data_IF_583125502883
#
_entry.id   IF_583125502883
#
_cell.length_a   1.000
_cell.length_b   1.000
_cell.length_c   1.000
_cell.angle_alpha   90.00
_cell.angle_beta   90.00
_cell.angle_gamma   90.00
#
_symmetry.space_group_name_H-M   'P 1'
#
loop_
_entity.id
_entity.type
_entity.pdbx_description
1 polymer ?
#
# COMPACT_ATOMS: atom_id res chain seq x y z
N UNK A 1 22.38 -3.92 -3.05
CA UNK A 1 21.14 -3.57 -2.27
C UNK A 1 20.32 -2.43 -3.00
N UNK A 2 20.58 -1.37 -3.41
CA UNK A 2 19.54 -0.93 -4.11
C UNK A 2 19.20 -0.97 -5.49
N UNK A 3 20.09 -1.42 -6.41
CA UNK A 3 19.95 -1.94 -7.63
C UNK A 3 19.25 -3.29 -7.76
N UNK A 4 19.52 -4.45 -6.22
CA UNK A 4 19.11 -5.31 -6.50
C UNK A 4 17.38 -5.46 -5.95
N UNK A 5 16.68 -4.66 -5.22
CA UNK A 5 15.70 -4.26 -4.82
C UNK A 5 15.18 -3.53 -5.87
N UNK A 6 15.36 -2.54 -6.23
CA UNK A 6 15.10 -1.92 -7.71
C UNK A 6 14.67 -3.28 -9.01
N UNK A 7 15.53 -3.88 -8.83
CA UNK A 7 15.47 -4.90 -9.84
C UNK A 7 14.28 -6.11 -9.80
N UNK A 8 14.35 -6.17 -8.27
CA UNK A 8 12.95 -7.20 -7.75
C UNK A 8 11.84 -6.43 -7.85
N UNK A 9 12.21 -5.29 -8.24
CA UNK A 9 10.01 -4.76 -7.95
C UNK A 9 9.74 -4.23 -9.49
N UNK A 10 10.72 -4.31 -10.37
CA UNK A 10 11.17 -3.96 -12.06
C UNK A 10 10.34 -5.53 -12.43
N UNK A 11 10.85 -6.32 -12.38
CA UNK A 11 10.45 -7.71 -12.38
C UNK A 11 9.66 -8.40 -12.15
N UNK A 12 8.92 -8.01 -10.83
CA UNK A 12 7.64 -8.23 -10.43
C UNK A 12 6.24 -7.46 -11.14
N UNK A 13 6.50 -6.22 -11.49
CA UNK A 13 5.63 -5.57 -12.70
C UNK A 13 5.93 -6.07 -13.74
N UNK A 14 7.09 -6.24 -14.52
CA UNK A 14 6.46 -7.00 -15.38
C UNK A 14 6.00 -8.72 -15.70
N UNK A 15 6.22 -9.54 -14.69
CA UNK A 15 5.73 -10.18 -14.59
C UNK A 15 4.23 -10.45 -14.42
N UNK A 16 3.61 -9.41 -13.29
CA UNK A 16 2.44 -8.96 -13.40
C UNK A 16 1.63 -9.17 -14.97
N UNK A 17 2.37 -8.44 -15.93
CA UNK A 17 1.89 -8.37 -17.20
C UNK A 17 1.49 -10.01 -18.20
N UNK A 18 1.80 -10.68 -17.59
CA UNK A 18 2.12 -11.99 -18.37
C UNK A 18 0.81 -13.02 -18.12
N UNK A 19 0.03 -13.24 -16.70
CA UNK A 19 -0.51 -14.29 -16.12
C UNK A 19 -1.79 -13.40 -15.48
N UNK A 20 -2.57 -13.94 -15.48
CA UNK A 20 -4.31 -13.56 -14.72
C UNK A 20 -3.94 -13.88 -13.49
N UNK A 21 -4.27 -13.24 -12.53
CA UNK A 21 -4.31 -13.41 -10.99
C UNK A 21 -5.19 -14.87 -10.82
N UNK A 22 -4.78 -15.86 -10.08
CA UNK A 22 -5.57 -16.91 -9.78
C UNK A 22 -6.33 -16.76 -8.61
N UNK A 23 -7.99 -15.78 -8.49
CA UNK A 23 -8.37 -15.45 -7.04
C UNK A 23 -8.94 -16.56 -6.80
N UNK A 24 -8.87 -16.56 -5.56
CA UNK A 24 -9.50 -17.48 -4.62
C UNK A 24 -10.25 -16.40 -3.35
N UNK A 25 -10.79 -17.35 -2.46
CA UNK A 25 -11.30 -16.29 -1.07
C UNK A 25 -10.77 -16.18 -0.14
N UNK A 26 -10.49 -15.22 -0.55
CA UNK A 26 -9.30 -14.26 1.18
C UNK A 26 -9.89 -14.07 2.52
N UNK A 27 -9.54 -13.81 3.58
CA UNK A 27 -10.34 -13.68 4.48
C UNK A 27 -9.35 -12.45 5.05
N UNK A 28 -10.31 -11.21 5.21
CA UNK A 28 -9.41 -10.21 5.27
C UNK A 28 -8.71 -9.69 6.80
N UNK A 29 -9.07 -10.63 7.95
CA UNK A 29 -8.45 -10.23 9.19
C UNK A 29 -6.97 -11.44 8.75
N UNK A 30 -7.39 -12.60 8.38
CA UNK A 30 -6.12 -13.41 7.69
C UNK A 30 -4.95 -12.47 7.38
N UNK A 31 -5.38 -11.58 6.22
CA UNK A 31 -4.18 -11.00 5.35
C UNK A 31 -4.13 -9.68 6.24
N UNK A 32 -4.51 -9.38 6.70
CA UNK A 32 -4.37 -7.67 7.51
C UNK A 32 -3.32 -8.46 8.97
N UNK A 33 -3.51 -10.15 9.42
CA UNK A 33 -2.65 -10.13 10.47
C UNK A 33 -1.23 -10.68 9.82
N UNK A 34 -1.45 -11.17 9.04
CA UNK A 34 0.10 -11.39 7.86
C UNK A 34 0.87 -10.57 7.64
N UNK A 35 0.21 -9.28 7.10
CA UNK A 35 0.68 -8.18 6.47
C UNK A 35 1.36 -7.52 7.90
N UNK A 36 0.56 -7.29 9.20
CA UNK A 36 1.04 -6.56 10.42
C UNK A 36 2.41 -7.21 10.92
N UNK A 37 2.36 -8.52 10.99
CA UNK A 37 3.13 -9.28 11.08
C UNK A 37 4.42 -9.20 10.48
N UNK A 38 4.54 -8.90 8.96
CA UNK A 38 5.32 -8.53 8.33
C UNK A 38 5.96 -6.96 8.25
N UNK A 39 4.88 -6.39 8.85
CA UNK A 39 5.69 -4.71 9.26
C UNK A 39 6.17 -4.51 10.56
N UNK A 40 6.03 -5.52 11.23
CA UNK A 40 5.98 -5.06 13.04
C UNK A 40 7.70 -5.11 12.98
N UNK A 41 8.32 -5.43 12.75
CA UNK A 41 10.27 -5.04 12.87
C UNK A 41 10.21 -3.79 12.06
N UNK A 42 9.54 -3.35 10.86
CA UNK A 42 10.25 -2.04 10.48
C UNK A 42 9.38 -0.72 10.89
N UNK A 43 8.43 -1.05 11.38
CA UNK A 43 7.12 0.03 12.74
C UNK A 43 7.96 0.05 13.52
N UNK A 44 8.16 -0.81 14.63
CA UNK A 44 8.94 -0.55 15.86
C UNK A 44 10.46 0.01 15.45
N UNK A 45 11.24 0.35 14.53
CA UNK A 45 12.21 0.54 14.28
C UNK A 45 12.22 2.18 13.53
N UNK A 46 11.36 2.27 13.19
CA UNK A 46 11.01 3.86 13.08
C UNK A 46 9.86 4.52 14.06
N UNK A 47 9.42 3.52 15.15
CA UNK A 47 8.77 4.40 16.67
C UNK A 47 7.58 4.56 15.82
N UNK A 48 6.70 4.25 14.73
CA UNK A 48 5.04 4.45 14.20
C UNK A 48 4.53 2.97 14.59
N UNK A 49 3.12 3.42 15.45
CA UNK A 49 2.68 2.37 15.53
C UNK A 49 1.68 1.95 14.36
N UNK A 50 1.38 0.44 14.39
CA UNK A 50 0.31 0.46 13.28
C UNK A 50 -0.95 -0.11 14.41
N UNK A 51 -2.12 0.58 13.64
CA UNK A 51 -3.55 0.16 14.39
C UNK A 51 -4.07 -0.77 13.57
N UNK A 52 -4.59 -1.76 13.49
CA UNK A 52 -5.80 -2.22 13.05
C UNK A 52 -7.31 -2.51 13.13
N UNK A 53 -8.00 -2.23 12.56
CA UNK A 53 -9.67 -1.98 12.50
C UNK A 53 -10.37 -2.92 11.67
N UNK A 54 -9.90 -4.54 11.17
CA UNK A 54 -10.46 -4.94 10.32
C UNK A 54 -11.65 -5.74 10.67
N UNK A 55 -12.83 -5.75 10.11
CA UNK A 55 -13.88 -6.27 10.69
C UNK A 55 -13.73 -8.07 9.67
N UNK A 56 -14.45 -9.01 10.37
CA UNK A 56 -14.33 -9.86 9.48
C UNK A 56 -15.46 -9.89 8.00
N UNK A 57 -14.52 -10.24 6.91
CA UNK A 57 -15.01 -10.21 6.10
C UNK A 57 -14.49 -11.39 4.61
N UNK A 58 -14.61 -11.41 3.53
CA UNK A 58 -14.00 -12.19 2.55
C UNK A 58 -14.62 -11.70 1.37
N UNK A 59 -13.75 -11.88 0.20
CA UNK A 59 -13.52 -11.25 -1.01
C UNK A 59 -12.82 -12.34 -2.31
N UNK A 60 -12.98 -12.69 -3.47
CA UNK A 60 -12.25 -12.52 -4.04
C UNK A 60 -10.61 -12.06 -4.01
N UNK A 61 -9.74 -12.44 -4.52
CA UNK A 61 -8.57 -12.10 -4.74
C UNK A 61 -7.00 -13.26 -4.61
N UNK A 62 -6.22 -12.63 -5.14
CA UNK A 62 -5.01 -13.55 -4.83
C UNK A 62 -4.17 -13.19 -3.81
N UNK A 63 -3.83 -13.77 -2.85
CA UNK A 63 -3.40 -13.18 -1.46
C UNK A 63 -1.72 -12.56 -1.38
N UNK A 64 -1.49 -12.92 -2.33
CA UNK A 64 0.31 -12.78 -2.23
C UNK A 64 0.33 -11.38 -2.68
N UNK A 65 -0.54 -11.34 -4.15
CA UNK A 65 -0.71 -9.97 -4.23
C UNK A 65 -0.98 -8.71 -3.91
N UNK A 66 -2.41 -9.34 -2.99
CA UNK A 66 -2.89 -8.32 -2.41
C UNK A 66 -2.12 -7.88 -0.93
N UNK A 67 -1.57 -9.05 -0.41
CA UNK A 67 -0.45 -8.94 1.04
C UNK A 67 0.95 -7.72 0.09
N UNK A 68 1.62 -7.83 -0.75
CA UNK A 68 2.18 -6.94 -1.26
C UNK A 68 1.91 -5.64 -1.70
N UNK A 69 0.70 -5.27 -1.93
CA UNK A 69 -0.57 -4.05 -2.46
C UNK A 69 -0.21 -3.39 -0.93
N UNK A 70 -0.87 -4.12 -0.09
CA UNK A 70 -1.10 -3.68 1.26
C UNK A 70 0.28 -3.01 2.07
N UNK A 71 1.43 -4.51 2.06
CA UNK A 71 2.45 -3.84 2.32
C UNK A 71 3.06 -3.10 2.40
N UNK A 72 3.02 -2.77 0.83
CA UNK A 72 3.46 -1.21 0.04
C UNK A 72 2.94 0.15 0.31
N UNK A 73 1.40 0.04 0.42
CA UNK A 73 0.67 0.98 1.49
C UNK A 73 1.28 1.31 2.73
N UNK A 74 1.25 0.37 3.35
CA UNK A 74 1.38 0.56 4.86
C UNK A 74 3.01 1.16 4.81
N UNK A 75 4.00 0.64 4.35
CA UNK A 75 5.41 0.83 4.53
C UNK A 75 5.59 2.79 3.94
N UNK A 76 4.82 3.11 2.91
CA UNK A 76 4.61 4.52 2.16
C UNK A 76 4.17 5.10 3.30
N UNK A 77 3.44 4.84 3.95
CA UNK A 77 2.50 5.80 4.95
C UNK A 77 3.29 5.34 6.28
N UNK A 78 4.31 4.32 6.41
CA UNK A 78 5.09 4.36 7.62
C UNK A 78 6.27 5.84 7.31
N UNK A 79 6.50 5.95 5.67
CA UNK A 79 7.94 6.72 5.56
C UNK A 79 7.72 7.77 5.58
N UNK A 80 6.36 8.38 5.46
CA UNK A 80 5.63 9.67 5.55
C UNK A 80 5.44 9.98 6.96
N UNK A 81 5.57 9.43 8.19
CA UNK A 81 4.79 9.94 9.25
C UNK A 81 5.77 9.74 9.81
N UNK A 82 5.83 10.73 10.79
CA UNK A 82 6.82 11.02 12.43
C UNK A 82 7.47 10.30 13.07
N UNK A 83 8.17 9.88 13.87
CA UNK A 83 8.05 9.07 14.98
C UNK A 83 7.15 9.50 16.51
N UNK A 84 6.69 8.04 16.62
CA UNK A 84 5.71 8.31 17.69
C UNK A 84 3.95 8.45 17.08
N UNK A 85 3.66 8.85 15.85
CA UNK A 85 2.74 8.87 15.36
C UNK A 85 1.95 7.50 14.82
N UNK A 86 0.98 7.39 14.29
CA UNK A 86 0.12 5.85 14.40
C UNK A 86 0.43 5.86 12.26
N UNK A 87 0.52 4.47 12.11
CA UNK A 87 -0.72 4.16 10.68
C UNK A 87 -1.84 3.22 10.91
N UNK A 88 -2.78 3.55 10.09
CA UNK A 88 -4.27 3.11 10.59
C UNK A 88 -4.57 2.03 9.22
N UNK A 89 -4.56 0.97 9.52
CA UNK A 89 -5.33 -0.31 8.51
C UNK A 89 -6.36 -0.35 9.01
N UNK A 90 -7.65 0.21 7.96
CA UNK A 90 -9.12 0.17 8.27
C UNK A 90 -9.50 -1.28 7.23
N UNK A 91 -10.83 -2.01 7.45
CA UNK A 91 -11.33 -2.75 6.35
C UNK A 91 -12.62 -3.20 7.14
N UNK A 92 -13.37 -3.22 6.12
CA UNK A 92 -15.14 -3.07 6.69
C UNK A 92 -15.82 -3.37 5.09
N UNK A 93 -16.70 -4.43 5.56
CA UNK A 93 -17.79 -4.83 4.30
C UNK A 93 -18.44 -3.71 3.62
N UNK A 94 -18.65 -3.57 2.79
CA UNK A 94 -19.51 -2.64 1.96
C UNK A 94 -20.75 -3.36 0.91
N UNK A 95 -21.65 -2.73 0.71
CA UNK A 95 -22.60 -3.73 -0.38
C UNK A 95 -21.94 -4.24 -1.63
N UNK A 96 -20.89 -4.12 -2.41
CA UNK A 96 -20.73 -3.40 -3.48
C UNK A 96 -19.45 -4.54 -2.97
N UNK A 97 -18.42 -4.97 -1.97
CA UNK A 97 -17.47 -5.72 -1.50
C UNK A 97 -16.91 -5.74 -0.19
N UNK A 98 -15.69 -5.41 -0.31
CA UNK A 98 -14.84 -5.27 0.79
C UNK A 98 -13.49 -4.37 0.60
N UNK A 99 -13.76 -3.22 1.74
CA UNK A 99 -13.00 -1.60 1.60
C UNK A 99 -11.74 -2.20 2.22
N UNK A 100 -10.43 -1.96 2.10
CA UNK A 100 -9.49 -1.23 2.24
C UNK A 100 -9.23 -0.26 2.96
N UNK A 101 -8.47 0.66 3.64
CA UNK A 101 -7.96 2.16 3.89
C UNK A 101 -7.05 2.07 5.09
N UNK A 102 -5.77 2.88 4.24
CA UNK A 102 -4.65 3.04 4.90
C UNK A 102 -4.46 4.59 5.18
N UNK A 103 -4.42 4.97 6.38
CA UNK A 103 -4.03 6.04 6.73
C UNK A 103 -3.23 6.47 8.05
N UNK A 104 -2.59 7.78 7.07
CA UNK A 104 -1.21 8.14 8.03
C UNK A 104 -1.44 9.88 8.50
N UNK A 105 -0.79 9.97 8.90
CA UNK A 105 -0.75 11.55 9.55
C UNK A 105 0.43 12.14 9.80
N UNK A 106 0.75 11.96 8.52
CA UNK A 106 2.48 12.19 7.92
C UNK A 106 2.16 13.77 7.15
N UNK A 107 3.26 13.65 6.45
CA UNK A 107 4.04 15.11 5.41
C UNK A 107 2.68 15.22 4.56
N UNK A 108 2.02 14.54 4.00
CA UNK A 108 0.82 14.78 3.08
C UNK A 108 1.46 14.30 1.54
N UNK A 109 0.49 14.52 0.45
CA UNK A 109 1.06 14.52 -0.90
C UNK A 109 0.59 15.88 -1.53
N UNK A 110 1.46 17.03 -1.88
CA UNK A 110 0.83 17.61 -2.85
C UNK A 110 -0.44 17.36 -3.85
N UNK A 111 -1.10 17.80 -4.31
CA UNK A 111 -2.66 18.15 -4.98
C UNK A 111 -2.31 18.02 -6.07
N UNK A 112 -0.95 18.75 -6.89
CA UNK A 112 -0.61 18.33 -8.61
C UNK A 112 0.56 17.19 -8.66
N UNK A 113 0.55 16.38 -7.50
CA UNK A 113 1.52 15.21 -7.88
C UNK A 113 0.53 14.15 -7.24
N UNK A 114 -0.49 14.08 -6.76
CA UNK A 114 -1.40 12.97 -6.53
C UNK A 114 -1.82 12.33 -7.88
N UNK A 115 -2.23 13.13 -9.23
CA UNK A 115 -2.13 12.25 -10.35
C UNK A 115 -1.14 11.49 -11.18
N UNK A 116 0.31 11.71 -10.27
CA UNK A 116 0.74 10.89 -10.66
C UNK A 116 2.21 10.68 -10.25
N UNK A 117 1.62 9.72 -9.11
CA UNK A 117 1.94 9.14 -7.62
C UNK A 117 2.21 7.95 -8.04
N UNK A 118 1.45 7.33 -8.90
CA UNK A 118 1.17 5.85 -9.21
C UNK A 118 2.22 5.80 -10.52
N UNK A 119 2.96 7.03 -11.01
CA UNK A 119 3.60 6.78 -12.13
C UNK A 119 4.94 6.17 -11.74
N UNK A 120 5.67 5.01 -12.95
CA UNK A 120 7.03 4.45 -11.95
C UNK A 120 7.89 5.74 -11.98
N UNK A 121 8.78 5.72 -10.74
CA UNK A 121 9.73 6.23 -11.07
C UNK A 121 9.56 7.70 -10.59
N UNK A 122 8.38 7.66 -10.28
CA UNK A 122 7.82 9.40 -9.43
C UNK A 122 8.10 9.25 -8.30
N UNK A 123 8.94 10.24 -7.99
CA UNK A 123 8.88 11.11 -6.44
C UNK A 123 8.75 12.44 -6.39
N UNK A 124 7.91 12.92 -5.18
CA UNK A 124 7.48 14.18 -4.97
C UNK A 124 9.29 14.77 -4.56
N UNK A 125 9.50 14.22 -3.60
CA UNK A 125 10.96 14.42 -3.46
C UNK A 125 11.79 13.87 -4.04
N UNK A 126 12.79 13.81 -4.86
CA UNK A 126 14.32 13.17 -5.06
C UNK A 126 15.28 13.47 -4.07
N UNK A 127 15.47 14.57 -3.10
CA UNK A 127 16.22 14.44 -2.26
C UNK A 127 16.20 13.39 -0.98
N UNK A 128 15.51 13.33 -0.54
CA UNK A 128 14.68 12.41 0.44
C UNK A 128 14.74 10.82 0.00
N UNK A 129 14.38 10.62 -1.01
CA UNK A 129 14.13 9.11 -1.42
C UNK A 129 15.71 8.90 -1.78
N UNK A 130 16.75 9.35 -1.80
CA UNK A 130 18.27 8.98 -1.76
C UNK A 130 18.39 8.86 -0.21
N UNK A 131 17.63 8.98 0.81
CA UNK A 131 17.58 8.25 2.13
C UNK A 131 17.33 7.27 2.35
N UNK A 132 15.90 7.25 1.76
CA UNK A 132 14.70 6.53 2.24
C UNK A 132 15.02 5.23 1.18
N UNK A 133 15.43 5.04 0.67
CA UNK A 133 15.85 3.73 -0.17
C UNK A 133 14.41 3.46 -1.16
N UNK A 134 13.96 4.43 -1.32
CA UNK A 134 12.76 4.69 -2.10
C UNK A 134 13.25 4.17 -3.59
N UNK A 135 12.85 3.67 -4.50
CA UNK A 135 12.70 3.42 -6.05
C UNK A 135 11.96 4.43 -6.54
N UNK A 136 10.46 4.43 -6.22
CA UNK A 136 9.01 5.20 -6.59
C UNK A 136 8.64 3.81 -7.23
N UNK A 137 9.03 2.98 -7.43
CA UNK A 137 7.96 1.54 -8.14
C UNK A 137 6.84 1.36 -7.07
N UNK A 138 7.05 1.56 -5.50
CA UNK A 138 5.86 0.82 -4.70
C UNK A 138 4.59 1.09 -5.09
N UNK A 139 4.11 2.51 -5.27
CA UNK A 139 2.86 2.66 -5.74
C UNK A 139 2.42 2.27 -7.42
N UNK A 140 3.04 2.31 -8.19
CA UNK A 140 3.24 1.69 -9.03
C UNK A 140 3.02 0.36 -9.30
N UNK A 141 3.44 -0.66 -8.31
CA UNK A 141 3.23 -1.84 -8.29
C UNK A 141 2.00 -1.94 -7.73
N UNK A 142 1.98 -1.51 -6.67
CA UNK A 142 0.18 -1.09 -6.16
C UNK A 142 -0.75 -0.95 -7.29
N UNK A 143 -0.92 0.09 -7.51
CA UNK A 143 -1.85 0.31 -9.09
C UNK A 143 -2.01 -0.74 -9.87
N UNK A 144 -0.78 -1.50 -10.43
CA UNK A 144 -0.67 -2.72 -11.15
C UNK A 144 -1.82 -3.62 -10.42
N UNK A 145 -1.56 -3.83 -9.25
CA UNK A 145 -2.27 -4.98 -8.14
C UNK A 145 -3.59 -4.54 -8.37
N UNK A 146 -4.09 -3.37 -8.29
CA UNK A 146 -5.17 -3.32 -7.54
C UNK A 146 -5.85 -3.62 -9.52
N UNK A 147 -5.36 -2.97 -10.06
CA UNK A 147 -6.14 -3.34 -11.33
C UNK A 147 -6.37 -4.50 -12.25
N UNK A 148 -4.76 -5.30 -11.38
CA UNK A 148 -5.36 -6.61 -11.82
C UNK A 148 -6.80 -7.55 -11.13
N UNK A 149 -6.95 -6.67 -10.00
CA UNK A 149 -7.99 -7.31 -9.05
C UNK A 149 -9.77 -6.74 -9.35
N UNK A 150 -9.76 -5.84 -10.71
CA UNK A 150 -10.46 -4.60 -11.19
C UNK A 150 -11.15 -3.78 -10.16
N UNK A 151 -10.25 -3.11 -8.91
CA UNK A 151 -10.16 -2.21 -8.24
C UNK A 151 -9.06 -0.98 -8.54
N UNK A 152 -9.24 -0.02 -8.03
CA UNK A 152 -8.81 1.49 -8.09
C UNK A 152 -8.19 2.00 -7.34
N UNK A 153 -6.92 2.77 -7.20
CA UNK A 153 -6.17 2.91 -5.57
C UNK A 153 -7.55 4.51 -5.86
N UNK A 154 -7.73 4.89 -4.29
CA UNK A 154 -7.89 6.33 -4.74
C UNK A 154 -7.29 6.79 -3.13
N UNK A 155 -6.62 7.81 -3.27
CA UNK A 155 -5.90 8.92 -2.47
C UNK A 155 -6.66 10.35 -1.90
N UNK A 156 -6.88 10.79 -0.99
CA UNK A 156 -7.37 11.54 -0.59
C UNK A 156 -5.71 12.28 0.39
N UNK A 157 -5.74 13.24 0.17
CA UNK A 157 -4.29 13.63 0.87
C UNK A 157 -4.07 15.55 0.91
N UNK A 158 -3.78 15.83 2.38
CA UNK A 158 -3.54 16.98 2.98
C UNK A 158 -1.99 17.34 3.00
N UNK A 159 -1.80 18.31 2.36
CA UNK A 159 -0.02 18.53 3.25
C UNK A 159 -0.14 19.19 4.84
N UNK A 160 1.01 18.78 5.11
CA UNK A 160 1.02 18.80 6.69
C UNK A 160 -0.11 17.56 7.62
N UNK A 161 -1.06 17.45 6.78
CA UNK A 161 -2.00 16.41 8.02
C UNK A 161 -2.02 14.97 7.72
N UNK A 162 -1.26 14.67 6.43
CA UNK A 162 -1.59 13.05 5.93
C UNK A 162 -2.15 12.45 4.67
N UNK A 163 -1.98 11.62 4.49
CA UNK A 163 -2.84 10.55 3.59
C UNK A 163 -3.42 9.23 3.63
N UNK A 164 -4.63 9.58 2.94
CA UNK A 164 -5.57 8.41 3.54
C UNK A 164 -5.71 7.34 1.69
N UNK A 165 -5.79 6.36 1.62
CA UNK A 165 -5.85 5.33 0.51
C UNK A 165 -6.72 4.60 0.47
N UNK A 166 -7.53 4.42 -0.25
CA UNK A 166 -8.14 3.26 0.02
C UNK A 166 -8.40 2.47 -1.87
N UNK A 167 -9.36 1.10 -1.33
CA UNK A 167 -9.55 0.39 -2.74
C UNK A 167 -10.55 -0.69 -2.17
N UNK A 168 -11.49 -0.97 -3.15
CA UNK A 168 -12.70 -1.72 -2.63
C UNK A 168 -12.43 -2.99 -4.06
N UNK A 169 -12.54 -3.96 -3.08
CA UNK A 169 -12.31 -5.72 -3.89
C UNK A 169 -14.23 -6.18 -3.63
N UNK A 170 -14.58 -5.88 -5.30
CA UNK A 170 -16.03 -6.42 -5.60
C UNK A 170 -16.10 -8.22 -4.98
N UNK A 171 -17.07 -8.63 -5.07
CA UNK A 171 -17.54 -9.75 -4.87
C UNK A 171 -17.71 -10.86 -6.15
#
# INVERSE_FOLDING_TARGET
>A
KRLEAMSFSLLDLFALERTAPQLVTVQAQALARAVAESMGYVMSQSGVELRLSVEPGSFPGEPNLLKTLLYNLLDNARKASQSRSSVELLGCTTPQGYLFQVTDHGRGIPQEALDRITEPFYMVDKSRSRKEHGAGLGLALCDKIAKLHGTELTFVSTMGLGTEVSFELEY
#
